data_IF_049425677934
#
_entry.id   IF_049425677934
#
_cell.length_a   1.000
_cell.length_b   1.000
_cell.length_c   1.000
_cell.angle_alpha   90.00
_cell.angle_beta   90.00
_cell.angle_gamma   90.00
#
_symmetry.space_group_name_H-M   'P 1'
#
loop_
_entity.id
_entity.type
_entity.pdbx_description
1 polymer ?
#
# COMPACT_ATOMS: atom_id res chain seq x y z
N UNK A 1 -10.34 2.41 -7.62
CA UNK A 1 -11.60 2.56 -7.50
C UNK A 1 -12.44 1.46 -6.12
N UNK A 2 -13.25 1.89 -5.84
CA UNK A 2 -14.00 0.58 -4.41
C UNK A 2 -14.57 -0.44 -5.78
N UNK A 3 -14.33 -0.60 -7.03
CA UNK A 3 -14.44 -1.82 -8.05
C UNK A 3 -13.42 -2.79 -7.98
N UNK A 4 -12.57 -2.09 -7.84
CA UNK A 4 -10.74 -3.18 -7.54
C UNK A 4 -11.13 -3.58 -6.36
N UNK A 5 -11.39 -2.29 -5.68
CA UNK A 5 -11.26 -3.01 -3.86
C UNK A 5 -12.52 -4.54 -3.73
N UNK A 6 -13.38 -4.72 -4.40
CA UNK A 6 -14.69 -5.32 -3.97
C UNK A 6 -13.73 -6.88 -4.84
N UNK A 7 -13.40 -6.69 -6.03
CA UNK A 7 -12.62 -7.65 -6.89
C UNK A 7 -11.76 -7.85 -6.15
N UNK A 8 -10.54 -7.62 -5.61
CA UNK A 8 -9.65 -7.90 -4.75
C UNK A 8 -10.01 -8.98 -3.82
N UNK A 9 -10.58 -8.53 -3.01
CA UNK A 9 -11.41 -8.86 -1.96
C UNK A 9 -12.49 -10.13 -2.09
N UNK A 10 -12.77 -10.16 -3.03
CA UNK A 10 -14.17 -11.17 -3.53
C UNK A 10 -13.83 -12.72 -2.95
N UNK A 11 -15.10 -13.35 -2.06
CA UNK A 11 -14.44 -14.21 -1.85
C UNK A 11 -13.49 -14.76 -0.08
N UNK A 12 -13.06 -13.14 0.15
CA UNK A 12 -11.88 -13.03 1.00
C UNK A 12 -12.49 -13.36 2.22
N UNK A 13 -12.01 -13.77 3.40
CA UNK A 13 -12.55 -13.72 4.68
C UNK A 13 -11.89 -12.53 5.28
N UNK A 14 -12.12 -11.56 6.12
CA UNK A 14 -11.23 -10.74 7.20
C UNK A 14 -10.55 -11.71 8.23
N UNK A 15 -8.95 -11.50 8.02
CA UNK A 15 -8.62 -11.99 9.35
C UNK A 15 -8.35 -11.44 10.18
N UNK A 16 -7.21 -11.40 11.46
CA UNK A 16 -6.94 -10.09 12.00
C UNK A 16 -5.56 -9.27 11.78
N UNK A 17 -5.90 -7.96 12.01
CA UNK A 17 -4.86 -6.84 11.48
C UNK A 17 -3.74 -7.28 12.24
N UNK A 18 -2.71 -6.53 11.73
CA UNK A 18 -1.40 -6.96 11.74
C UNK A 18 -0.46 -5.92 11.65
N UNK A 19 0.23 -5.64 13.00
CA UNK A 19 1.18 -3.77 13.36
C UNK A 19 2.09 -4.16 11.89
N UNK A 20 2.92 -5.64 11.71
CA UNK A 20 3.89 -5.18 10.82
C UNK A 20 4.12 -6.57 9.83
N UNK A 21 4.46 -6.57 8.87
CA UNK A 21 4.06 -7.74 7.33
C UNK A 21 5.66 -7.90 7.57
N UNK A 22 6.42 -8.60 6.53
CA UNK A 22 7.75 -8.86 6.48
C UNK A 22 7.55 -8.37 5.11
N UNK A 23 8.84 -7.38 5.15
CA UNK A 23 9.16 -7.04 3.68
C UNK A 23 9.53 -7.93 2.94
N UNK A 24 10.20 -9.27 3.04
CA UNK A 24 10.58 -10.17 2.48
C UNK A 24 9.69 -11.20 1.32
N UNK A 25 8.34 -11.07 2.26
CA UNK A 25 6.93 -11.68 1.96
C UNK A 25 6.08 -11.27 0.10
N UNK A 26 5.99 -9.59 0.87
CA UNK A 26 5.14 -8.92 0.05
C UNK A 26 6.01 -7.99 -0.96
N UNK A 27 5.28 -7.92 -2.09
CA UNK A 27 6.29 -7.12 -3.19
C UNK A 27 4.80 -5.60 -3.07
N UNK A 28 5.67 -4.95 -4.26
CA UNK A 28 4.59 -4.01 -4.26
C UNK A 28 3.52 -3.26 -4.50
N UNK A 29 3.21 -2.55 -3.62
CA UNK A 29 1.09 -2.51 -3.30
C UNK A 29 0.32 -2.02 -4.30
N UNK A 30 -0.61 -3.03 -4.35
CA UNK A 30 -1.36 -2.34 -5.34
C UNK A 30 -2.20 -1.05 -4.98
N UNK A 31 -2.34 0.20 -5.70
CA UNK A 31 -3.24 1.03 -4.89
C UNK A 31 -4.52 1.03 -5.62
N UNK A 32 -5.54 1.34 -4.60
CA UNK A 32 -7.16 0.79 -4.88
C UNK A 32 -7.39 2.63 -5.26
N UNK A 33 -6.88 3.67 -4.13
CA UNK A 33 -7.26 4.73 -4.54
C UNK A 33 -6.38 5.50 -3.18
N UNK A 34 -6.73 6.75 -3.16
CA UNK A 34 -5.99 7.59 -2.08
C UNK A 34 -5.92 7.59 -0.91
N UNK A 35 -6.56 6.51 -0.42
CA UNK A 35 -6.83 5.84 0.97
C UNK A 35 -6.36 4.23 1.21
N UNK A 36 -6.56 3.30 -0.01
CA UNK A 36 -6.41 2.41 0.32
C UNK A 36 -5.24 1.19 -0.36
N UNK A 37 -4.29 0.82 0.04
CA UNK A 37 -3.29 -0.24 -0.14
C UNK A 37 -3.47 -1.45 -0.08
N UNK A 38 -3.35 -2.64 -1.20
CA UNK A 38 -3.14 -3.84 -1.29
C UNK A 38 -2.01 -4.40 -1.45
N UNK A 39 -1.48 -5.23 -0.24
CA UNK A 39 -0.29 -5.88 -0.25
C UNK A 39 -0.78 -7.66 -0.96
N UNK A 40 0.19 -8.18 -1.33
CA UNK A 40 0.32 -9.27 -1.49
C UNK A 40 1.11 -9.87 -1.08
N UNK A 41 1.22 -11.12 -0.11
CA UNK A 41 1.67 -12.09 0.36
C UNK A 41 1.32 -13.66 -0.33
N UNK A 42 2.34 -14.19 -1.02
CA UNK A 42 1.09 -15.29 -1.67
C UNK A 42 -0.22 -15.48 -1.70
N UNK A 43 -0.69 -16.41 -1.80
CA UNK A 43 -2.44 -16.57 -1.36
C UNK A 43 -2.94 -15.43 -0.43
N UNK A 44 -2.53 -14.65 0.62
CA UNK A 44 -3.21 -13.47 1.41
C UNK A 44 -3.25 -12.30 0.64
N UNK A 45 -4.35 -11.60 0.82
CA UNK A 45 -4.03 -10.28 1.02
C UNK A 45 -4.17 -9.42 1.99
N UNK A 46 -3.45 -8.28 2.16
CA UNK A 46 -3.12 -7.26 3.49
C UNK A 46 -4.01 -5.84 2.58
N UNK A 47 -4.94 -5.47 4.00
CA UNK A 47 -5.43 -4.31 3.23
C UNK A 47 -5.04 -3.31 3.99
N UNK A 48 -4.42 -2.37 3.78
CA UNK A 48 -3.74 -0.96 4.43
C UNK A 48 -4.90 0.35 4.47
N UNK A 49 -5.60 0.58 5.00
CA UNK A 49 -6.28 2.05 4.84
C UNK A 49 -5.57 2.86 5.53
N UNK A 50 -5.12 3.76 5.31
CA UNK A 50 -4.57 4.87 5.42
C UNK A 50 -5.43 5.74 6.36
N UNK A 51 -4.77 6.29 7.34
CA UNK A 51 -5.09 6.89 8.32
C UNK A 51 -5.98 8.60 7.63
N UNK A 52 -4.83 9.09 6.53
CA UNK A 52 -5.48 10.14 5.42
C UNK A 52 -5.03 10.01 4.02
N UNK A 53 -5.84 11.15 3.39
CA UNK A 53 -6.03 10.42 2.29
C UNK A 53 -3.89 11.11 1.48
N UNK A 54 -3.70 10.29 0.78
CA UNK A 54 -2.42 10.51 0.04
C UNK A 54 -2.32 11.40 -1.17
N UNK A 55 -2.19 12.45 -1.26
CA UNK A 55 -1.90 13.45 -2.49
C UNK A 55 -1.05 12.89 -3.41
N UNK A 56 -1.72 12.68 -4.35
CA UNK A 56 -0.90 11.84 -5.40
C UNK A 56 -0.74 10.45 -5.89
N UNK A 57 -1.53 9.72 -4.52
CA UNK A 57 -1.82 8.02 -4.74
C UNK A 57 -2.56 8.28 -6.28
N UNK A 58 -2.41 7.27 -6.95
CA UNK A 58 -3.20 6.45 -7.97
C UNK A 58 -2.77 5.71 -8.38
N UNK A 59 -3.65 4.52 -9.16
CA UNK A 59 -3.20 3.36 -9.88
C UNK A 59 -1.76 3.43 -10.60
N UNK A 60 -1.36 4.46 -11.45
CA UNK A 60 -0.08 4.60 -12.31
C UNK A 60 1.24 4.90 -11.50
N UNK A 61 1.04 5.21 -10.02
CA UNK A 61 2.45 5.56 -9.17
C UNK A 61 2.89 4.73 -9.19
N UNK A 62 4.12 4.66 -8.62
CA UNK A 62 5.30 3.18 -8.13
C UNK A 62 4.98 4.35 -6.49
N UNK A 63 4.98 3.49 -5.47
CA UNK A 63 4.62 3.25 -4.18
C UNK A 63 5.96 3.08 -3.50
N UNK A 64 6.97 4.22 -3.22
CA UNK A 64 8.34 3.32 -2.57
C UNK A 64 7.95 4.12 -0.73
N UNK A 65 8.35 2.63 -0.02
CA UNK A 65 7.64 3.00 1.50
C UNK A 65 9.24 2.91 2.26
N UNK A 66 9.69 3.91 3.04
CA UNK A 66 10.67 4.08 4.20
C UNK A 66 10.83 2.76 5.05
N UNK A 67 10.89 1.61 4.67
CA UNK A 67 11.22 0.47 5.56
C UNK A 67 12.19 0.50 6.29
N UNK A 68 12.33 0.17 7.73
CA UNK A 68 13.32 0.30 8.94
C UNK A 68 13.39 -1.36 9.47
N UNK A 69 14.42 -2.21 9.19
CA UNK A 69 14.52 -3.10 10.45
C UNK A 69 13.88 -4.58 9.31
N UNK A 70 13.00 -4.15 8.21
CA UNK A 70 12.73 -5.53 7.10
C UNK A 70 11.59 -5.68 7.05
N UNK A 71 10.81 -4.78 7.86
CA UNK A 71 9.00 -4.87 8.44
C UNK A 71 8.64 -3.60 7.79
N UNK A 72 7.28 -3.84 6.95
CA UNK A 72 6.42 -2.80 6.57
C UNK A 72 5.11 -2.69 8.14
N UNK A 73 5.46 -1.66 8.50
CA UNK A 73 4.78 -1.43 9.90
C UNK A 73 3.76 -0.10 9.56
N UNK A 74 2.71 -0.34 10.28
CA UNK A 74 1.86 0.80 11.03
C UNK A 74 2.27 1.94 10.97
N UNK A 75 2.40 3.44 10.78
CA UNK A 75 3.18 4.01 10.74
C UNK A 75 4.24 4.50 9.99
N UNK A 76 4.21 3.56 9.14
CA UNK A 76 5.45 4.32 8.32
C UNK A 76 5.20 4.92 7.38
N UNK A 77 6.40 5.66 6.60
CA UNK A 77 6.28 6.23 5.77
C UNK A 77 6.53 5.76 4.31
N UNK A 78 5.84 6.18 3.59
CA UNK A 78 6.04 6.23 1.87
C UNK A 78 5.67 7.79 1.42
N UNK A 79 6.30 7.40 -0.16
CA UNK A 79 5.63 8.75 -1.39
C UNK A 79 5.74 7.95 -2.43
N UNK A 80 5.10 8.42 -3.40
CA UNK A 80 4.76 8.66 -4.42
C UNK A 80 6.01 8.60 -5.87
N UNK A 81 6.33 8.26 -6.82
CA UNK A 81 7.49 8.26 -7.64
C UNK A 81 5.77 8.03 -9.00
N UNK A 82 6.48 9.04 -10.03
CA UNK A 82 5.60 8.69 -11.31
C UNK A 82 6.35 7.75 -12.31
N UNK A 83 5.46 7.14 -12.70
CA UNK A 83 6.12 5.45 -13.25
C UNK A 83 7.12 5.87 -14.62
N UNK A 84 6.70 6.93 -15.07
CA UNK A 84 8.10 7.60 -16.11
C UNK A 84 9.40 7.58 -15.57
N UNK A 85 9.66 7.39 -13.97
CA UNK A 85 10.97 7.37 -13.08
C UNK A 85 11.33 8.85 -13.29
N UNK A 86 10.61 9.96 -14.12
CA UNK A 86 11.17 11.34 -14.18
C UNK A 86 10.16 12.30 -13.60
N UNK A 87 10.33 12.37 -12.54
CA UNK A 87 9.52 12.88 -11.34
C UNK A 87 10.13 13.74 -10.40
N UNK A 88 9.71 14.61 -9.48
CA UNK A 88 9.88 15.05 -8.02
C UNK A 88 8.78 14.09 -7.56
N UNK A 89 9.46 13.52 -5.92
CA UNK A 89 8.73 12.73 -5.29
C UNK A 89 7.92 13.35 -4.52
N UNK A 90 6.39 12.92 -4.61
CA UNK A 90 5.32 13.20 -4.37
C UNK A 90 5.27 13.72 -2.24
N UNK A 91 4.21 14.11 -1.46
CA UNK A 91 4.72 14.28 -0.39
C UNK A 91 4.77 12.78 0.15
N UNK A 92 5.30 12.76 1.55
CA UNK A 92 5.00 11.85 2.50
C UNK A 92 3.85 11.03 2.88
N UNK A 93 3.42 10.11 3.18
CA UNK A 93 2.12 9.77 3.52
C UNK A 93 1.94 8.81 4.73
N UNK A 94 1.90 8.58 5.76
CA UNK A 94 1.90 7.37 6.45
C UNK A 94 0.75 6.12 6.88
N UNK A 95 1.12 4.66 7.08
CA UNK A 95 0.78 3.70 6.75
C UNK A 95 -0.32 3.66 7.68
N UNK A 96 -1.49 2.85 7.55
CA UNK A 96 -2.47 2.82 8.83
C UNK A 96 -2.72 1.21 10.05
#
# INVERSE_FOLDING_TARGET
DSKDLDKALAGRVAGNAETCLSTSRIGSPQVIDDHTLLYRDGGRIWRNDLPDACPGLDNDVIVVTEVFGGQLCRGDLFYTLERSGIGIPGPRCRLG
#
